data_IF_624289005297
#
_entry.id   IF_624289005297
#
_cell.length_a   1.000
_cell.length_b   1.000
_cell.length_c   1.000
_cell.angle_alpha   90.00
_cell.angle_beta   90.00
_cell.angle_gamma   90.00
#
_symmetry.space_group_name_H-M   'P 1'
#
loop_
_entity.id
_entity.type
_entity.pdbx_description
1 polymer ?
#
# COMPACT_ATOMS: atom_id res chain seq x y z
N UNK A 1 -6.34 -33.23 -24.87
CA UNK A 1 -5.55 -32.00 -25.18
C UNK A 1 -5.55 -30.72 -24.20
N UNK A 2 -6.96 -30.08 -23.69
CA UNK A 2 -7.26 -29.39 -22.54
C UNK A 2 -6.56 -29.20 -20.99
N UNK A 3 -5.93 -30.23 -20.86
CA UNK A 3 -5.17 -30.00 -19.46
C UNK A 3 -3.91 -29.43 -19.76
N UNK A 4 -3.12 -29.20 -20.82
CA UNK A 4 -1.55 -28.32 -20.73
C UNK A 4 -1.72 -27.06 -21.19
N UNK A 5 -3.28 -26.32 -21.79
CA UNK A 5 -3.44 -25.57 -21.95
C UNK A 5 -3.63 -24.93 -20.56
N UNK A 6 -4.52 -25.06 -20.11
CA UNK A 6 -5.01 -24.13 -18.56
C UNK A 6 -3.79 -24.06 -17.51
N UNK A 7 -2.89 -25.11 -17.87
CA UNK A 7 -1.68 -24.83 -16.72
C UNK A 7 -0.60 -23.95 -17.64
N UNK A 8 -0.24 -23.50 -18.82
CA UNK A 8 0.35 -22.74 -19.89
C UNK A 8 -0.57 -21.23 -19.13
N UNK A 9 -2.13 -21.08 -19.28
CA UNK A 9 -2.27 -19.87 -19.11
C UNK A 9 -2.33 -19.48 -17.51
N UNK A 10 -2.30 -20.39 -16.90
CA UNK A 10 -2.02 -19.70 -15.39
C UNK A 10 -0.70 -19.84 -15.08
N UNK A 11 0.45 -20.30 -15.49
CA UNK A 11 1.43 -20.10 -15.42
C UNK A 11 1.61 -18.54 -16.03
N UNK A 12 1.59 -18.80 -17.28
CA UNK A 12 1.58 -16.67 -18.25
C UNK A 12 0.52 -16.01 -17.18
N UNK A 13 -0.19 -16.34 -16.81
CA UNK A 13 -1.09 -14.98 -15.76
C UNK A 13 -0.32 -14.87 -14.29
N UNK A 14 0.44 -15.81 -13.82
CA UNK A 14 1.09 -15.59 -12.58
C UNK A 14 2.78 -14.67 -12.98
N UNK A 15 3.18 -15.15 -13.90
CA UNK A 15 4.53 -14.43 -14.56
C UNK A 15 4.39 -13.01 -14.89
N UNK A 16 2.77 -12.66 -15.29
CA UNK A 16 2.66 -11.43 -16.12
C UNK A 16 2.59 -10.86 -14.38
N UNK A 17 1.28 -11.66 -13.64
CA UNK A 17 1.27 -10.71 -12.09
C UNK A 17 3.34 -10.44 -11.61
N UNK A 18 3.88 -11.59 -11.54
CA UNK A 18 4.91 -10.98 -10.60
C UNK A 18 6.17 -10.27 -11.30
N UNK A 19 5.92 -9.89 -12.70
CA UNK A 19 6.49 -9.19 -13.50
C UNK A 19 6.24 -7.50 -12.89
N UNK A 20 4.82 -7.26 -13.51
CA UNK A 20 4.28 -6.11 -13.11
C UNK A 20 4.31 -5.75 -11.18
N UNK A 21 4.15 -6.79 -10.73
CA UNK A 21 4.60 -6.48 -9.00
C UNK A 21 5.91 -6.12 -8.74
N UNK A 22 6.57 -6.73 -9.44
CA UNK A 22 8.36 -6.46 -9.19
C UNK A 22 8.47 -5.06 -9.48
N UNK A 23 8.21 -4.61 -10.51
CA UNK A 23 8.09 -3.41 -11.83
C UNK A 23 7.25 -1.89 -10.64
N UNK A 24 6.09 -2.60 -10.09
CA UNK A 24 5.69 -0.93 -9.05
C UNK A 24 6.72 -1.26 -7.89
N UNK A 25 7.00 -2.70 -7.67
CA UNK A 25 7.61 -2.50 -6.22
C UNK A 25 9.02 -1.39 -6.17
N UNK A 26 9.53 -1.33 -7.56
CA UNK A 26 10.75 -0.76 -7.80
C UNK A 26 10.34 0.76 -8.10
N UNK A 27 9.35 1.06 -8.86
CA UNK A 27 8.89 2.54 -8.85
C UNK A 27 8.49 3.38 -7.54
N UNK A 28 7.96 2.11 -6.52
CA UNK A 28 7.68 2.83 -5.14
C UNK A 28 9.38 3.30 -4.31
N UNK A 29 10.04 2.21 -4.28
CA UNK A 29 11.51 2.68 -4.30
C UNK A 29 11.76 3.54 -4.31
N UNK A 30 12.17 4.10 -5.66
CA UNK A 30 12.25 4.99 -6.70
C UNK A 30 11.45 6.26 -5.75
N UNK A 31 10.55 6.47 -5.70
CA UNK A 31 9.82 7.34 -5.45
C UNK A 31 9.72 7.55 -4.15
N UNK A 32 10.13 6.85 -3.16
CA UNK A 32 10.83 6.72 -1.73
C UNK A 32 12.21 7.78 -1.60
N UNK A 33 12.99 7.32 -2.76
CA UNK A 33 14.60 7.84 -2.36
C UNK A 33 14.48 9.60 -2.96
N UNK A 34 13.48 9.67 -3.86
CA UNK A 34 12.87 10.78 -3.92
C UNK A 34 12.23 11.71 -3.80
N UNK A 35 11.97 11.43 -2.31
CA UNK A 35 11.25 12.17 -1.27
C UNK A 35 12.24 13.08 -0.68
N UNK A 36 11.93 14.11 -0.34
CA UNK A 36 12.61 15.33 0.65
C UNK A 36 12.18 14.75 2.43
N UNK A 37 13.48 15.06 2.87
CA UNK A 37 13.54 14.47 4.17
C UNK A 37 12.46 15.27 4.96
N UNK A 38 11.63 14.67 5.86
CA UNK A 38 10.28 15.70 6.24
C UNK A 38 10.67 16.70 6.99
N UNK A 39 10.20 17.83 7.30
CA UNK A 39 10.51 19.06 8.38
C UNK A 39 9.56 18.87 9.96
N UNK A 40 10.31 19.67 10.75
CA UNK A 40 9.59 19.69 12.00
C UNK A 40 8.13 20.09 11.81
N UNK A 41 7.71 21.37 10.94
CA UNK A 41 6.18 21.73 10.59
C UNK A 41 5.62 20.76 10.21
N UNK A 42 5.92 20.21 9.13
CA UNK A 42 4.93 18.63 8.63
C UNK A 42 4.44 18.36 9.71
N UNK A 43 5.36 17.94 10.20
CA UNK A 43 5.04 16.35 11.66
C UNK A 43 3.82 17.09 12.36
N UNK A 44 4.07 18.75 12.67
CA UNK A 44 3.19 19.41 13.58
C UNK A 44 1.70 19.97 12.73
N UNK A 45 1.93 19.62 11.50
CA UNK A 45 0.27 19.98 10.60
C UNK A 45 -0.10 18.75 10.77
N UNK A 46 0.07 17.80 10.42
CA UNK A 46 0.07 16.50 10.55
C UNK A 46 -0.59 15.92 11.52
N UNK A 47 0.00 16.46 12.92
CA UNK A 47 -0.31 16.13 14.09
C UNK A 47 -1.99 16.92 14.76
N UNK A 48 -2.12 17.95 13.96
CA UNK A 48 -3.50 19.02 14.02
C UNK A 48 -4.40 18.53 12.31
N UNK A 49 -3.90 18.29 11.79
CA UNK A 49 -5.54 17.82 10.95
C UNK A 49 -6.02 15.79 11.24
N UNK A 50 -4.98 15.83 11.93
CA UNK A 50 -5.75 14.24 12.44
C UNK A 50 -6.56 14.56 13.54
N UNK A 51 -6.69 15.15 14.51
CA UNK A 51 -7.10 15.87 15.63
C UNK A 51 -8.58 16.37 14.91
N UNK A 52 -8.42 17.40 13.93
CA UNK A 52 -9.85 17.44 13.33
C UNK A 52 -10.58 16.60 12.97
N UNK A 53 -9.90 15.57 12.63
CA UNK A 53 -10.43 14.26 11.89
C UNK A 53 -11.47 13.64 12.69
N UNK A 54 -10.54 13.74 14.03
CA UNK A 54 -10.79 12.90 15.01
C UNK A 54 -12.23 13.39 15.66
N UNK A 55 -12.17 14.78 16.10
CA UNK A 55 -13.09 15.09 16.61
C UNK A 55 -14.38 15.75 15.74
N UNK A 56 -14.31 15.41 13.92
CA UNK A 56 -15.64 15.22 12.95
C UNK A 56 -16.53 14.17 13.45
N UNK A 57 -15.07 12.80 13.46
CA UNK A 57 -15.40 11.68 13.17
C UNK A 57 -16.44 11.09 14.87
N UNK A 58 -16.55 12.07 16.01
CA UNK A 58 -16.76 12.11 17.07
C UNK A 58 -18.72 12.64 17.26
N UNK A 59 -18.44 13.59 16.38
CA UNK A 59 -19.21 14.52 15.93
C UNK A 59 -20.52 14.28 15.11
N UNK A 60 -20.31 12.99 13.82
CA UNK A 60 -21.29 12.55 13.41
C UNK A 60 -22.33 11.45 13.29
N UNK A 61 -21.84 11.10 14.79
CA UNK A 61 -22.53 10.08 15.68
C UNK A 61 -23.61 10.34 16.11
N UNK A 62 -24.90 11.29 16.24
CA UNK A 62 -25.83 12.03 16.72
C UNK A 62 -26.62 12.14 16.32
N UNK A 63 -26.71 12.26 15.00
CA UNK A 63 -27.94 13.21 13.98
C UNK A 63 -28.61 12.24 12.90
N UNK A 64 -29.85 11.28 13.32
CA UNK A 64 -30.53 10.79 12.36
C UNK A 64 -31.73 11.52 12.27
N UNK A 65 -32.12 12.16 11.13
CA UNK A 65 -33.11 12.02 10.38
C UNK A 65 -34.42 12.29 11.53
N UNK A 66 -35.17 13.37 10.74
CA UNK A 66 -36.63 13.61 10.40
C UNK A 66 -37.04 13.98 9.46
N UNK A 67 -37.95 14.27 8.54
CA UNK A 67 -38.71 14.34 7.26
C UNK A 67 -39.92 15.24 7.51
N UNK A 68 -39.81 16.56 6.72
CA UNK A 68 -41.03 16.82 5.67
C UNK A 68 -41.41 17.88 4.98
N UNK A 69 -41.72 18.50 3.59
CA UNK A 69 -42.75 19.18 3.54
C UNK A 69 -42.61 20.87 3.58
N UNK A 70 -42.12 21.21 2.03
CA UNK A 70 -42.66 21.94 1.13
C UNK A 70 -43.27 23.20 1.90
N UNK A 71 -42.95 24.41 1.53
CA UNK A 71 -44.15 25.71 1.23
C UNK A 71 -43.62 26.52 1.28
N UNK A 72 -43.33 27.75 0.13
CA UNK A 72 -43.34 29.07 0.07
C UNK A 72 -44.77 29.67 -0.21
N UNK A 73 -45.40 31.23 -0.03
CA UNK A 73 -44.03 32.51 -0.11
C UNK A 73 -43.74 33.06 0.73
N UNK A 74 -43.37 34.28 0.46
CA UNK A 74 -43.41 35.49 -0.42
C UNK A 74 -42.28 36.73 0.44
N UNK A 75 -42.63 38.12 -1.21
CA UNK A 75 -41.88 39.30 -0.20
C UNK A 75 -40.80 39.59 -0.94
N UNK A 76 -41.42 40.28 -1.76
CA UNK A 76 -41.34 41.67 -2.88
C UNK A 76 -39.97 42.17 -2.53
N UNK A 77 -39.16 42.41 -3.65
CA UNK A 77 -38.44 43.61 -4.39
C UNK A 77 -38.23 43.48 -6.16
N UNK A 78 -38.46 44.13 -6.34
CA UNK A 78 -38.03 44.21 -8.06
C UNK A 78 -36.91 44.30 -8.31
N UNK A 79 -35.83 43.96 -8.69
CA UNK A 79 -34.34 44.58 -9.29
C UNK A 79 -34.71 43.30 -10.34
N UNK A 80 -34.01 43.56 -11.62
CA UNK A 80 -34.29 43.02 -12.67
C UNK A 80 -32.69 42.64 -13.19
N UNK A 81 -32.33 41.19 -12.06
CA UNK A 81 -30.87 41.29 -12.32
C UNK A 81 -30.29 40.08 -13.52
N UNK A 82 -29.49 40.13 -14.49
CA UNK A 82 -29.48 39.24 -15.96
C UNK A 82 -29.26 38.14 -14.83
N UNK A 83 -29.87 37.05 -15.71
CA UNK A 83 -30.15 35.57 -14.99
C UNK A 83 -28.80 34.96 -15.07
N UNK A 84 -28.41 35.30 -16.62
CA UNK A 84 -26.71 34.86 -17.10
C UNK A 84 -25.73 35.94 -16.72
N UNK A 85 -25.81 36.71 -16.01
CA UNK A 85 -24.52 37.66 -15.19
C UNK A 85 -23.85 37.93 -16.15
N UNK A 86 -24.05 38.51 -17.68
CA UNK A 86 -23.34 38.94 -18.73
C UNK A 86 -23.10 40.37 -18.36
N UNK A 87 -23.67 40.77 -17.75
CA UNK A 87 -23.44 42.68 -17.25
C UNK A 87 -21.78 42.44 -16.67
N UNK A 88 -21.37 41.81 -15.95
CA UNK A 88 -19.62 41.64 -15.42
C UNK A 88 -19.22 41.29 -16.81
N UNK A 89 -19.17 41.16 -17.83
CA UNK A 89 -18.92 40.98 -19.26
C UNK A 89 -18.65 42.44 -19.84
N UNK A 90 -19.25 43.38 -19.40
CA UNK A 90 -19.43 44.34 -20.02
C UNK A 90 -17.82 45.86 -19.72
N UNK A 91 -16.71 45.72 -20.04
CA UNK A 91 -16.29 46.55 -19.71
C UNK A 91 -16.35 48.27 -19.47
N UNK A 92 -17.08 48.18 -18.45
CA UNK A 92 -16.77 49.71 -18.03
C UNK A 92 -15.74 50.50 -18.52
N UNK A 93 -15.34 51.63 -18.95
CA UNK A 93 -14.44 52.16 -19.37
C UNK A 93 -13.93 53.35 -18.27
N UNK A 94 -12.34 53.06 -17.73
CA UNK A 94 -12.12 54.33 -17.25
C UNK A 94 -12.35 54.40 -15.92
N UNK A 95 -11.19 54.16 -14.84
CA UNK A 95 -9.89 55.13 -14.98
C UNK A 95 -8.44 54.50 -14.50
N UNK A 96 -7.34 54.89 -15.27
CA UNK A 96 -6.31 55.21 -13.97
C UNK A 96 -6.03 54.24 -13.11
N UNK A 97 -5.22 53.06 -13.06
CA UNK A 97 -3.74 53.17 -12.38
C UNK A 97 -3.06 52.31 -12.92
N UNK A 98 -1.60 52.59 -13.28
CA UNK A 98 -0.63 52.31 -13.71
C UNK A 98 0.20 51.45 -12.76
N UNK A 99 0.55 50.08 -12.10
CA UNK A 99 1.72 49.61 -11.57
C UNK A 99 1.24 48.69 -10.46
N UNK A 100 0.91 47.25 -11.14
CA UNK A 100 0.97 46.33 -10.23
C UNK A 100 1.43 45.09 -10.87
N UNK A 101 2.26 45.04 -11.90
CA UNK A 101 3.25 44.11 -12.58
C UNK A 101 3.94 43.41 -11.75
N UNK A 102 4.76 43.93 -10.70
CA UNK A 102 5.38 43.04 -9.66
C UNK A 102 4.60 42.22 -7.93
N UNK A 103 3.72 42.49 -8.04
CA UNK A 103 2.89 41.48 -6.96
C UNK A 103 2.01 40.47 -7.46
N UNK A 104 1.87 40.23 -8.91
CA UNK A 104 0.98 39.15 -9.30
C UNK A 104 2.05 37.51 -8.75
N UNK A 105 3.53 38.14 -9.58
CA UNK A 105 4.41 36.96 -9.99
C UNK A 105 4.90 36.16 -8.79
N UNK A 106 4.99 37.57 -7.64
CA UNK A 106 5.11 36.93 -5.85
C UNK A 106 3.82 35.95 -5.24
N UNK A 107 2.67 36.31 -5.88
CA UNK A 107 1.46 35.74 -5.60
C UNK A 107 1.25 34.21 -6.15
N UNK A 108 1.31 34.37 -7.50
CA UNK A 108 1.63 32.96 -7.70
C UNK A 108 2.46 31.68 -7.26
N UNK A 109 3.59 32.56 -6.92
CA UNK A 109 5.08 31.95 -6.88
C UNK A 109 4.74 31.68 -5.18
N UNK A 110 4.02 31.49 -4.26
CA UNK A 110 3.45 31.44 -3.21
C UNK A 110 2.40 30.11 -2.92
N UNK A 111 1.36 30.58 -4.56
CA UNK A 111 0.47 29.50 -4.79
C UNK A 111 1.25 28.10 -5.10
N UNK A 112 2.15 28.33 -6.02
CA UNK A 112 2.75 27.05 -6.71
C UNK A 112 3.60 26.29 -5.53
N UNK A 113 4.37 26.75 -4.45
CA UNK A 113 4.89 26.05 -3.68
C UNK A 113 3.98 25.46 -2.59
N UNK A 114 2.68 25.84 -2.06
CA UNK A 114 1.86 25.32 -1.68
C UNK A 114 1.03 23.96 -2.40
N UNK A 115 1.13 23.91 -3.19
CA UNK A 115 0.57 23.01 -4.13
C UNK A 115 1.38 22.03 -4.19
N UNK A 116 2.99 22.22 -4.17
CA UNK A 116 3.78 21.29 -4.49
C UNK A 116 4.10 20.74 -2.93
N UNK A 117 4.04 21.09 -1.68
CA UNK A 117 3.78 20.86 -0.52
C UNK A 117 2.20 19.56 -0.02
N UNK A 118 1.22 20.16 -1.07
CA UNK A 118 -0.07 19.23 -0.90
C UNK A 118 0.53 18.28 -1.90
N UNK A 119 1.50 18.24 -2.86
CA UNK A 119 1.58 16.96 -3.34
C UNK A 119 2.64 16.03 -3.08
N UNK A 120 3.26 16.80 -2.13
CA UNK A 120 4.19 16.17 -1.40
C UNK A 120 3.51 15.02 -0.29
N UNK A 121 2.55 15.89 0.31
CA UNK A 121 1.57 15.23 1.63
C UNK A 121 0.82 13.99 0.89
N UNK A 122 0.61 14.40 0.05
CA UNK A 122 -0.34 12.87 -0.49
C UNK A 122 0.58 12.32 -1.40
N UNK A 123 1.64 12.39 -1.63
CA UNK A 123 2.73 11.63 -2.36
C UNK A 123 3.11 10.86 -1.23
N UNK A 124 3.49 11.24 0.27
CA UNK A 124 3.79 10.33 1.23
C UNK A 124 2.74 9.21 1.82
N UNK A 125 1.80 9.58 2.10
CA UNK A 125 0.48 8.81 2.10
C UNK A 125 0.15 7.90 1.61
N UNK A 126 0.41 8.23 -0.10
CA UNK A 126 -0.05 7.25 -1.22
C UNK A 126 1.15 6.06 -1.28
N UNK A 127 2.19 6.55 -0.39
CA UNK A 127 3.69 5.26 -0.70
C UNK A 127 3.16 4.69 0.48
N UNK A 128 2.62 5.20 1.86
CA UNK A 128 2.18 4.42 3.16
C UNK A 128 0.73 3.35 2.94
N UNK A 129 0.27 3.90 2.14
CA UNK A 129 -0.99 3.04 1.44
C UNK A 129 -0.38 1.89 0.73
N UNK A 130 0.54 2.16 -0.75
CA UNK A 130 1.48 1.09 -1.15
C UNK A 130 2.14 0.02 -0.71
N UNK A 131 2.91 0.72 0.54
CA UNK A 131 3.14 -0.49 1.27
C UNK A 131 2.39 -1.76 2.60
N UNK A 132 1.05 -0.81 2.89
CA UNK A 132 0.29 -1.66 3.22
C UNK A 132 -0.54 -2.55 2.33
N UNK A 133 -0.62 -2.34 1.26
CA UNK A 133 -1.38 -3.12 0.23
C UNK A 133 -0.53 -4.20 0.02
N UNK A 134 0.63 -3.53 -0.49
CA UNK A 134 2.03 -4.88 -0.31
C UNK A 134 1.91 -6.16 0.46
N UNK A 135 2.57 -5.25 1.98
CA UNK A 135 2.03 -6.39 2.86
C UNK A 135 1.38 -7.29 3.09
N UNK A 136 -0.38 -6.94 2.75
CA UNK A 136 -1.55 -7.65 2.79
C UNK A 136 -1.24 -8.90 1.87
N UNK A 137 -0.35 -8.86 0.47
CA UNK A 137 -0.12 -9.96 -0.16
C UNK A 137 1.38 -10.92 -0.27
N UNK A 138 1.92 -10.84 1.50
CA UNK A 138 2.30 -11.50 1.80
C UNK A 138 2.38 -13.08 2.04
N UNK A 139 0.96 -13.34 2.09
CA UNK A 139 -0.06 -14.85 2.23
C UNK A 139 1.06 -15.41 0.81
N UNK A 140 1.14 -14.26 -0.58
CA UNK A 140 1.67 -15.17 -1.39
C UNK A 140 2.95 -15.57 -1.45
N UNK A 141 3.49 -16.55 -2.12
CA UNK A 141 5.40 -16.72 -1.36
C UNK A 141 6.02 -16.27 -3.05
N UNK A 142 5.62 -15.93 -4.05
CA UNK A 142 6.36 -15.36 -4.46
C UNK A 142 6.60 -13.80 -4.52
N UNK A 143 5.44 -13.14 -3.40
CA UNK A 143 5.63 -11.47 -3.41
C UNK A 143 6.66 -11.46 -2.25
N UNK A 144 7.09 -12.46 -1.07
CA UNK A 144 7.83 -12.59 0.30
C UNK A 144 9.04 -11.89 0.07
N UNK A 145 9.87 -12.23 -0.70
CA UNK A 145 11.49 -11.49 -0.76
C UNK A 145 10.96 -9.73 -1.61
N UNK A 146 10.32 -10.03 -2.10
CA UNK A 146 10.43 -8.74 -3.00
C UNK A 146 9.20 -7.01 -1.73
N UNK A 147 8.88 -7.89 -1.13
CA UNK A 147 7.73 -7.18 0.28
C UNK A 147 9.18 -7.26 1.49
N UNK A 148 9.58 -7.92 1.58
CA UNK A 148 10.91 -7.86 2.45
C UNK A 148 11.81 -6.79 2.35
N UNK A 149 12.42 -6.68 1.24
CA UNK A 149 13.35 -5.83 0.83
C UNK A 149 12.81 -4.48 0.51
N UNK A 150 11.35 -4.33 0.11
CA UNK A 150 10.16 -2.78 -0.29
C UNK A 150 10.20 -2.75 1.29
N UNK A 151 9.64 -3.70 1.92
CA UNK A 151 9.32 -2.75 3.21
C UNK A 151 10.35 -2.39 4.37
N UNK A 152 11.79 -3.30 4.16
CA UNK A 152 13.26 -2.62 4.35
C UNK A 152 13.57 -1.54 4.08
N UNK A 153 13.78 -1.47 2.77
CA UNK A 153 13.91 0.07 2.29
C UNK A 153 13.27 1.00 2.26
N UNK A 154 11.90 1.17 2.87
CA UNK A 154 11.27 2.38 3.29
C UNK A 154 11.19 2.67 5.26
N UNK A 155 12.01 1.21 6.00
CA UNK A 155 12.55 1.83 7.41
C UNK A 155 13.94 2.38 7.01
N UNK A 156 14.51 1.54 5.84
CA UNK A 156 15.66 2.30 6.14
C UNK A 156 15.92 3.92 5.33
N UNK A 157 14.84 4.25 4.74
CA UNK A 157 14.38 5.79 4.64
C UNK A 157 13.79 6.55 5.36
N UNK A 158 13.35 5.85 6.87
CA UNK A 158 12.08 6.62 7.35
C UNK A 158 12.20 8.15 7.62
N UNK A 159 13.32 8.23 7.94
CA UNK A 159 13.71 10.20 8.09
C UNK A 159 12.68 10.68 6.88
N UNK A 160 12.49 10.18 5.83
CA UNK A 160 11.93 10.68 5.12
C UNK A 160 10.22 11.19 4.95
N UNK A 161 9.80 10.66 6.03
CA UNK A 161 8.35 10.29 6.53
C UNK A 161 7.86 10.90 7.59
N UNK A 162 6.57 11.80 7.55
CA UNK A 162 6.82 12.07 9.12
C UNK A 162 6.53 11.47 9.98
N UNK A 163 6.36 11.61 11.31
CA UNK A 163 6.43 10.76 12.32
C UNK A 163 5.49 9.90 12.77
N UNK A 164 4.13 9.77 12.16
CA UNK A 164 2.96 9.00 12.77
C UNK A 164 3.24 8.13 11.33
N UNK A 165 3.65 8.30 10.40
CA UNK A 165 4.32 7.77 9.07
C UNK A 165 5.32 6.70 9.42
N UNK A 166 6.47 7.44 10.25
CA UNK A 166 7.37 6.81 10.88
C UNK A 166 6.69 5.05 11.79
N UNK A 167 5.42 5.65 12.46
CA UNK A 167 5.03 4.75 13.49
C UNK A 167 4.44 3.52 12.43
N UNK A 168 3.81 4.12 11.84
CA UNK A 168 2.87 2.87 10.81
C UNK A 168 4.36 2.22 10.09
N UNK A 169 5.09 2.66 9.42
CA UNK A 169 6.28 1.37 8.87
C UNK A 169 6.74 0.76 10.35
N UNK A 170 7.30 1.20 11.16
CA UNK A 170 7.90 0.53 12.18
C UNK A 170 7.30 -0.94 12.66
N UNK A 171 5.56 -0.26 12.58
CA UNK A 171 4.33 -1.65 13.05
C UNK A 171 4.46 -2.01 12.02
N UNK A 172 4.32 -2.15 10.31
CA UNK A 172 4.56 -2.72 9.24
C UNK A 172 5.88 -3.74 9.04
N UNK A 173 6.75 -3.75 9.54
CA UNK A 173 8.66 -3.80 9.57
C UNK A 173 8.12 -4.83 11.13
N UNK A 174 7.67 -4.40 11.95
CA UNK A 174 7.90 -5.48 12.71
C UNK A 174 7.15 -6.71 12.19
N UNK A 175 5.91 -6.27 12.01
CA UNK A 175 4.98 -7.74 11.23
C UNK A 175 5.56 -8.38 10.35
N UNK A 176 6.34 -7.58 9.27
CA UNK A 176 7.06 -8.49 8.21
C UNK A 176 8.19 -9.42 8.70
N UNK A 177 9.03 -8.70 9.69
CA UNK A 177 10.56 -9.14 10.78
C UNK A 177 9.61 -10.56 11.52
N UNK A 178 8.49 -10.54 11.64
CA UNK A 178 8.13 -11.64 12.82
C UNK A 178 7.69 -12.39 11.24
N UNK A 179 7.18 -12.41 10.35
CA UNK A 179 6.61 -13.31 9.16
C UNK A 179 7.99 -13.93 8.70
N UNK A 180 8.55 -12.95 8.03
CA UNK A 180 9.70 -13.75 8.08
C UNK A 180 10.44 -14.54 8.76
N UNK A 181 10.81 -14.84 9.81
CA UNK A 181 11.18 -15.18 11.31
C UNK A 181 10.35 -16.64 11.33
N UNK A 182 9.05 -16.61 11.31
CA UNK A 182 8.34 -17.90 11.15
C UNK A 182 8.66 -18.60 9.96
N UNK A 183 8.66 -18.17 8.98
CA UNK A 183 9.11 -18.83 7.75
C UNK A 183 10.95 -19.62 7.10
N UNK A 184 11.53 -19.21 7.87
CA UNK A 184 12.62 -19.44 8.22
C UNK A 184 13.01 -20.85 9.33
N UNK A 185 11.89 -20.70 10.27
CA UNK A 185 12.08 -21.46 11.47
C UNK A 185 10.75 -22.60 11.20
N UNK A 186 10.59 -22.66 9.66
CA UNK A 186 9.85 -23.94 9.48
C UNK A 186 8.08 -23.78 9.92
N UNK A 187 8.13 -22.82 11.18
CA UNK A 187 6.55 -22.86 11.80
C UNK A 187 5.75 -22.16 10.99
N UNK A 188 4.78 -23.63 10.81
CA UNK A 188 3.16 -22.83 10.04
C UNK A 188 2.50 -21.83 10.44
N UNK A 189 1.57 -21.40 9.81
CA UNK A 189 0.89 -20.16 10.44
C UNK A 189 -0.13 -21.13 11.12
N UNK A 190 -0.31 -22.53 11.71
CA UNK A 190 -1.05 -23.02 12.70
C UNK A 190 0.04 -22.77 13.83
N UNK A 191 1.40 -22.36 13.54
CA UNK A 191 1.49 -22.90 15.00
C UNK A 191 2.82 -24.03 15.50
N UNK A 192 1.64 -25.08 14.35
CA UNK A 192 2.39 -26.05 14.29
C UNK A 192 3.98 -26.35 13.25
N UNK A 193 4.86 -26.75 13.87
CA UNK A 193 6.09 -27.12 13.71
C UNK A 193 5.89 -28.31 13.20
N UNK A 194 6.13 -27.86 10.87
CA UNK A 194 5.96 -28.99 10.56
C UNK A 194 7.22 -29.51 10.23
N UNK A 195 7.29 -30.69 11.36
CA UNK A 195 9.12 -31.73 10.94
C UNK A 195 9.08 -31.60 9.26
N UNK A 196 10.22 -31.16 9.02
CA UNK A 196 10.81 -31.20 8.10
C UNK A 196 10.85 -32.92 7.37
N UNK A 197 10.29 -33.01 6.01
CA UNK A 197 10.10 -34.48 5.76
C UNK A 197 11.43 -35.11 6.14
N UNK A 198 12.43 -34.68 6.39
CA UNK A 198 13.66 -35.51 6.58
C UNK A 198 13.75 -35.94 8.01
N UNK A 199 12.91 -35.25 9.15
CA UNK A 199 12.47 -34.97 10.23
C UNK A 199 11.96 -36.77 10.41
N UNK A 200 10.89 -35.96 9.75
CA UNK A 200 9.84 -36.92 9.44
C UNK A 200 10.41 -38.45 9.03
N UNK A 201 11.43 -38.34 7.96
CA UNK A 201 12.02 -39.62 7.63
C UNK A 201 12.91 -40.38 8.80
N UNK A 202 13.93 -39.86 9.53
CA UNK A 202 14.31 -39.94 11.02
C UNK A 202 14.12 -40.18 11.75
N UNK A 203 12.73 -39.71 12.12
CA UNK A 203 12.00 -40.07 12.77
C UNK A 203 11.70 -41.71 12.73
N UNK A 204 11.04 -42.08 11.83
CA UNK A 204 10.30 -43.31 11.49
C UNK A 204 11.71 -43.98 10.80
N UNK A 205 12.59 -44.31 10.65
CA UNK A 205 14.21 -44.54 10.19
C UNK A 205 14.55 -45.21 11.83
N UNK A 206 14.34 -44.54 12.93
CA UNK A 206 15.28 -44.23 14.13
C UNK A 206 14.66 -45.23 15.05
N UNK A 207 13.11 -45.37 14.91
CA UNK A 207 12.68 -46.58 15.61
C UNK A 207 12.43 -48.09 14.52
N UNK A 208 12.62 -47.75 13.47
CA UNK A 208 12.45 -48.75 12.57
C UNK A 208 14.20 -50.19 12.38
N UNK A 209 13.92 -50.92 13.03
CA UNK A 209 15.38 -52.16 12.80
C UNK A 209 15.73 -52.36 11.91
N UNK A 210 16.49 -51.59 11.08
CA UNK A 210 16.95 -51.65 9.98
C UNK A 210 17.96 -52.80 10.36
N UNK A 211 18.01 -54.25 9.84
CA UNK A 211 18.87 -55.35 10.57
C UNK A 211 19.87 -55.48 9.28
N UNK A 212 20.88 -55.12 9.64
CA UNK A 212 22.37 -55.40 9.15
C UNK A 212 22.20 -56.89 8.04
N UNK A 213 21.35 -57.83 8.42
CA UNK A 213 21.24 -59.21 8.11
C UNK A 213 20.16 -59.42 7.01
N UNK A 214 19.06 -58.49 6.70
CA UNK A 214 18.60 -58.88 5.75
C UNK A 214 18.19 -58.09 4.69
N UNK A 215 18.17 -58.82 3.51
CA UNK A 215 18.25 -58.39 2.14
C UNK A 215 17.10 -57.85 2.00
N UNK A 216 17.70 -56.04 1.37
CA UNK A 216 16.11 -55.48 0.68
C UNK A 216 16.18 -56.39 -0.90
N UNK A 217 15.47 -57.11 -0.70
CA UNK A 217 14.88 -58.57 -1.67
C UNK A 217 14.36 -59.48 -1.11
N UNK A 218 13.27 -60.03 -0.66
CA UNK A 218 12.88 -61.25 -0.30
C UNK A 218 11.07 -61.64 -0.06
N UNK A 219 10.55 -60.11 -0.62
CA UNK A 219 9.20 -60.80 -1.05
C UNK A 219 9.02 -60.03 -2.49
N UNK A 220 8.30 -61.06 -3.16
CA UNK A 220 8.09 -60.75 -4.78
C UNK A 220 7.07 -59.94 -5.29
N UNK A 221 7.30 -59.31 -6.13
CA UNK A 221 6.28 -58.84 -7.09
C UNK A 221 6.36 -57.00 -6.94
N UNK A 222 7.63 -56.65 -7.52
CA UNK A 222 8.27 -55.46 -8.07
C UNK A 222 9.27 -55.57 -8.77
N UNK A 223 8.78 -55.02 -10.59
CA UNK A 223 9.95 -55.21 -11.50
C UNK A 223 10.75 -53.44 -11.24
N UNK A 224 11.75 -54.04 -10.81
CA UNK A 224 12.92 -52.66 -10.67
C UNK A 224 13.25 -52.47 -11.74
N UNK A 225 12.87 -51.43 -12.75
CA UNK A 225 13.43 -51.04 -14.18
C UNK A 225 14.83 -50.46 -13.50
N UNK A 226 15.70 -50.80 -13.42
CA UNK A 226 17.08 -50.26 -13.83
C UNK A 226 17.66 -49.42 -14.80
N UNK A 227 17.72 -48.10 -14.32
CA UNK A 227 18.14 -47.38 -15.64
C UNK A 227 19.64 -47.09 -15.53
N UNK A 228 20.33 -47.44 -16.47
CA UNK A 228 21.71 -47.69 -16.78
C UNK A 228 21.93 -46.74 -17.70
N UNK A 229 22.58 -45.74 -17.92
CA UNK A 229 22.97 -45.02 -18.90
C UNK A 229 22.29 -43.59 -18.91
#
# INVERSE_FOLDING_TARGET
>A
MGLLSNNFLVYLVLWCGFIQFSKATGQIKEAILNLPVATKDEDIEEASALKDETELAHVDSHTKRDVSSVATPEGTVKDDSDPFGLDALIPSKLKKDEKTKGKKEVATKIEEEKETERFLKLQREALILCLEIAARRYKTPWCQTTIDILVKHAFDNISRFTSKQRDAIEKLWASIREQQTWRKQGKSVSGKLDVNGFEWLQQKYANEKISIRHSVGGSGDRRAQQWLG
#
